data_IF_912962304788
#
_entry.id   IF_912962304788
#
_cell.length_a   1.000
_cell.length_b   1.000
_cell.length_c   1.000
_cell.angle_alpha   90.00
_cell.angle_beta   90.00
_cell.angle_gamma   90.00
#
_symmetry.space_group_name_H-M   'P 1'
#
loop_
_entity.id
_entity.type
_entity.pdbx_description
1 polymer ?
#
# COMPACT_ATOMS: atom_id res chain seq x y z
N UNK A 1 26.13 -1.81 1.64
CA UNK A 1 26.01 -2.74 1.13
C UNK A 1 25.62 -2.82 -0.54
N UNK A 2 26.60 -3.08 -1.49
CA UNK A 2 26.30 -3.24 -2.70
C UNK A 2 25.94 -4.24 -3.47
N UNK A 3 25.12 -4.68 -3.93
CA UNK A 3 24.59 -6.18 -4.55
C UNK A 3 24.40 -5.95 -5.69
N UNK A 4 25.34 -6.57 -6.99
CA UNK A 4 25.69 -6.25 -8.15
C UNK A 4 24.25 -7.89 -8.95
N UNK A 5 23.60 -8.02 -9.25
CA UNK A 5 22.57 -9.17 -10.01
C UNK A 5 22.81 -9.51 -11.16
N UNK A 6 24.07 -10.31 -11.56
CA UNK A 6 23.56 -10.45 -13.43
C UNK A 6 22.78 -11.49 -14.05
N UNK A 7 21.52 -12.52 -13.12
CA UNK A 7 20.97 -13.46 -14.02
C UNK A 7 19.51 -12.86 -13.76
N UNK A 8 18.78 -13.03 -14.75
CA UNK A 8 17.29 -12.85 -14.90
C UNK A 8 16.87 -13.98 -13.71
N UNK A 9 15.63 -13.56 -13.13
CA UNK A 9 14.69 -14.79 -12.15
C UNK A 9 15.46 -15.04 -11.38
N UNK A 10 16.62 -14.41 -10.76
CA UNK A 10 16.95 -14.51 -9.46
C UNK A 10 16.18 -14.14 -8.36
N UNK A 11 15.64 -14.99 -7.43
CA UNK A 11 15.37 -14.85 -6.01
C UNK A 11 16.75 -14.72 -5.23
N UNK A 12 17.14 -13.19 -4.82
CA UNK A 12 18.06 -13.30 -3.96
C UNK A 12 17.30 -12.88 -2.23
N UNK A 13 16.97 -13.66 -1.36
CA UNK A 13 16.85 -13.30 -0.29
C UNK A 13 18.22 -12.87 0.69
N UNK A 14 18.27 -11.89 1.24
CA UNK A 14 18.57 -11.37 2.32
C UNK A 14 18.58 -10.77 3.56
N UNK A 15 18.89 -12.00 4.86
CA UNK A 15 18.86 -11.97 6.00
C UNK A 15 19.42 -11.72 6.95
N UNK A 16 19.38 -10.61 7.85
CA UNK A 16 20.36 -9.99 8.85
C UNK A 16 19.64 -9.47 9.91
N UNK A 17 20.37 -9.53 10.85
CA UNK A 17 20.03 -9.23 12.32
C UNK A 17 20.00 -7.29 12.13
N UNK A 18 21.12 -6.66 11.58
CA UNK A 18 21.43 -5.63 11.41
C UNK A 18 21.51 -5.15 9.89
N UNK A 19 21.25 -5.45 8.59
CA UNK A 19 21.02 -5.31 7.69
C UNK A 19 19.96 -4.19 6.91
N UNK A 20 19.40 -2.94 7.95
CA UNK A 20 17.91 -2.51 7.42
C UNK A 20 18.32 -1.89 5.66
N UNK A 21 17.63 -2.80 4.88
CA UNK A 21 17.75 -2.37 3.17
C UNK A 21 17.14 -1.09 3.31
N UNK A 22 15.77 -0.85 4.22
CA UNK A 22 15.08 -0.05 3.93
C UNK A 22 15.43 1.49 4.90
N UNK A 23 17.02 1.62 4.46
CA UNK A 23 17.31 2.92 4.99
C UNK A 23 18.84 3.35 4.91
N UNK A 24 19.16 2.55 3.63
CA UNK A 24 20.93 2.81 2.99
C UNK A 24 21.78 1.73 2.50
N UNK A 25 20.76 0.51 1.80
CA UNK A 25 21.33 0.07 0.93
C UNK A 25 21.17 -0.08 -0.52
N UNK A 26 22.07 -0.17 -1.51
CA UNK A 26 21.79 0.45 -2.99
C UNK A 26 21.79 -1.45 -3.81
N UNK A 27 20.78 -1.50 -4.20
CA UNK A 27 20.98 -2.90 -5.21
C UNK A 27 21.01 -2.46 -6.86
N UNK A 28 22.11 -2.48 -7.45
CA UNK A 28 21.83 -2.32 -8.97
C UNK A 28 21.76 -3.52 -10.02
N UNK A 29 21.05 -3.48 -10.95
CA UNK A 29 21.02 -4.56 -11.61
C UNK A 29 20.92 -4.48 -13.11
N UNK A 30 21.05 -4.72 -14.35
CA UNK A 30 21.29 -4.42 -15.66
C UNK A 30 19.78 -5.57 -15.77
N UNK A 31 19.67 -6.09 -15.16
CA UNK A 31 18.37 -7.02 -15.51
C UNK A 31 16.86 -6.93 -14.63
N UNK A 32 15.67 -7.00 -15.04
CA UNK A 32 14.58 -7.16 -14.06
C UNK A 32 14.77 -7.83 -12.75
N UNK A 33 14.79 -7.49 -11.57
CA UNK A 33 14.91 -8.09 -10.04
C UNK A 33 13.45 -7.68 -9.33
N UNK A 34 12.87 -8.83 -8.72
CA UNK A 34 11.95 -8.31 -7.95
C UNK A 34 12.73 -8.47 -6.16
N UNK A 35 12.80 -7.29 -5.75
CA UNK A 35 13.41 -7.34 -4.04
C UNK A 35 12.30 -6.97 -3.22
N UNK A 36 12.24 -8.51 -2.33
CA UNK A 36 11.59 -8.73 -1.35
C UNK A 36 12.66 -8.32 0.12
N UNK A 37 11.66 -7.35 0.49
CA UNK A 37 12.26 -6.93 1.94
C UNK A 37 11.33 -7.13 2.94
N UNK A 38 11.75 -7.47 4.36
CA UNK A 38 11.16 -7.55 5.06
C UNK A 38 11.85 -7.56 6.28
N UNK A 39 10.98 -8.39 7.71
CA UNK A 39 11.20 -8.46 9.29
C UNK A 39 10.69 -10.11 9.61
N UNK A 40 11.32 -10.82 9.62
CA UNK A 40 10.94 -11.87 10.47
C UNK A 40 10.25 -11.89 11.84
N UNK A 41 10.81 -10.67 12.75
CA UNK A 41 10.38 -10.90 14.07
C UNK A 41 9.51 -9.30 14.30
N UNK A 42 8.44 -8.60 14.19
CA UNK A 42 8.31 -7.68 13.86
C UNK A 42 7.48 -7.75 15.56
N UNK A 43 7.03 -6.80 15.87
CA UNK A 43 6.68 -6.42 17.65
C UNK A 43 5.01 -6.46 16.84
N UNK A 44 3.90 -6.99 17.07
CA UNK A 44 2.77 -6.93 17.11
C UNK A 44 2.11 -6.45 18.78
N UNK A 45 1.25 -5.73 18.73
CA UNK A 45 0.31 -5.66 20.13
C UNK A 45 0.76 -7.17 20.93
N UNK A 46 0.56 -6.97 21.92
CA UNK A 46 0.41 -8.17 23.35
C UNK A 46 1.38 -8.90 23.40
N UNK A 47 2.81 -9.10 22.45
CA UNK A 47 4.36 -9.57 22.94
C UNK A 47 4.18 -10.91 21.97
N UNK A 48 3.51 -11.02 20.91
CA UNK A 48 3.40 -11.87 19.98
C UNK A 48 4.02 -11.42 18.95
N UNK A 49 4.77 -11.74 18.18
CA UNK A 49 5.56 -11.52 16.96
C UNK A 49 4.91 -12.09 15.48
N UNK A 50 5.40 -11.34 14.79
CA UNK A 50 4.74 -11.96 13.24
C UNK A 50 5.79 -11.29 12.19
N UNK A 51 5.97 -12.15 11.10
CA UNK A 51 6.78 -11.19 9.86
C UNK A 51 6.09 -10.60 8.90
N UNK A 52 6.67 -10.10 8.42
CA UNK A 52 6.66 -8.82 7.42
C UNK A 52 7.15 -9.20 6.25
N UNK A 53 6.78 -9.11 4.70
CA UNK A 53 7.91 -9.13 3.80
C UNK A 53 6.74 -8.46 2.86
N UNK A 54 7.47 -7.59 1.75
CA UNK A 54 6.71 -6.72 0.78
C UNK A 54 7.99 -6.76 0.17
N UNK A 55 7.14 -6.60 -1.68
CA UNK A 55 8.33 -6.17 -2.93
C UNK A 55 8.39 -4.78 -2.83
N UNK A 56 9.79 -4.63 -2.82
CA UNK A 56 10.13 -2.99 -2.82
C UNK A 56 10.15 -3.15 -4.60
N UNK A 57 9.21 -1.97 -4.56
CA UNK A 57 9.77 -0.59 -5.86
C UNK A 57 11.11 -0.35 -6.30
N UNK A 58 11.56 -0.26 -7.60
CA UNK A 58 12.75 0.20 -7.79
C UNK A 58 12.94 2.10 -7.49
N UNK A 59 13.79 2.20 -6.66
CA UNK A 59 13.89 3.69 -6.40
C UNK A 59 13.57 4.71 -7.83
N UNK A 60 14.32 4.36 -9.00
CA UNK A 60 13.63 5.01 -10.04
C UNK A 60 11.66 5.38 -10.45
N UNK A 61 11.24 4.01 -9.77
CA UNK A 61 9.19 4.23 -9.75
C UNK A 61 9.13 4.86 -8.56
N UNK A 62 9.97 5.48 -7.60
CA UNK A 62 9.47 6.33 -6.56
C UNK A 62 8.22 7.61 -6.77
N UNK A 63 7.33 8.08 -6.62
CA UNK A 63 7.06 9.01 -6.78
C UNK A 63 6.59 10.21 -5.99
N UNK A 64 5.48 11.28 -6.50
CA UNK A 64 5.59 12.05 -5.38
C UNK A 64 4.20 12.15 -5.03
N UNK A 65 3.27 12.02 -5.24
CA UNK A 65 1.74 11.52 -5.16
C UNK A 65 0.99 10.46 -5.24
N UNK A 66 0.51 10.46 -3.40
CA UNK A 66 0.19 8.69 -2.90
C UNK A 66 -1.22 9.46 -2.54
N UNK A 67 -1.94 8.70 -2.36
CA UNK A 67 -3.21 8.60 -1.61
C UNK A 67 -3.39 7.27 -0.56
N UNK A 68 -3.48 7.97 0.96
CA UNK A 68 -3.67 7.04 1.76
C UNK A 68 -5.25 6.19 2.09
N UNK A 69 -5.54 5.75 1.71
CA UNK A 69 -7.31 5.57 1.85
C UNK A 69 -7.61 5.01 3.59
N UNK A 70 -8.45 4.93 4.02
CA UNK A 70 -9.08 4.81 5.03
C UNK A 70 -8.88 2.88 5.07
N UNK A 71 -8.56 2.50 5.97
CA UNK A 71 -8.25 1.14 5.95
C UNK A 71 -9.28 0.54 6.92
N UNK A 72 -10.48 -0.69 6.28
CA UNK A 72 -11.22 -1.67 7.04
C UNK A 72 -10.99 -1.65 8.56
N UNK A 73 -11.54 -1.87 9.33
CA UNK A 73 -11.17 -2.57 10.71
C UNK A 73 -9.91 -2.02 11.53
N UNK A 74 -8.85 -1.09 10.68
CA UNK A 74 -7.84 -0.39 11.62
C UNK A 74 -8.50 0.64 11.97
N UNK A 75 -7.31 0.95 13.62
CA UNK A 75 -7.83 2.28 14.34
C UNK A 75 -6.98 3.34 13.81
N UNK A 76 -5.65 3.03 13.93
CA UNK A 76 -4.67 4.04 13.85
C UNK A 76 -3.92 3.37 12.21
N UNK A 77 -3.20 3.86 11.59
CA UNK A 77 -1.98 3.90 10.29
C UNK A 77 -1.03 4.25 10.96
N UNK A 78 0.33 4.10 10.32
CA UNK A 78 1.87 4.44 10.72
C UNK A 78 2.20 4.32 8.82
N UNK A 79 2.94 5.57 8.74
CA UNK A 79 3.37 5.32 7.39
C UNK A 79 4.93 5.64 7.56
N UNK A 80 5.36 5.19 6.83
CA UNK A 80 7.04 5.00 6.79
C UNK A 80 7.37 5.08 5.50
N UNK A 81 8.09 6.55 5.20
CA UNK A 81 8.00 7.34 4.03
C UNK A 81 9.34 7.40 3.70
N UNK A 82 10.11 6.85 2.76
CA UNK A 82 11.12 6.47 2.06
C UNK A 82 11.49 7.20 1.12
N UNK A 83 12.34 8.56 1.42
CA UNK A 83 13.08 9.86 0.13
C UNK A 83 13.94 8.94 -0.50
N UNK A 84 14.00 8.63 -2.10
CA UNK A 84 14.72 8.98 -2.78
C UNK A 84 16.12 9.74 -2.66
N UNK A 85 16.20 11.13 -2.46
CA UNK A 85 17.19 11.88 -2.46
C UNK A 85 16.63 13.08 -0.87
N UNK A 86 18.04 13.26 -0.05
CA UNK A 86 17.97 13.92 1.45
C UNK A 86 17.07 15.24 1.19
N UNK A 87 16.88 15.74 2.29
CA UNK A 87 16.03 16.84 2.68
C UNK A 87 14.82 17.35 1.05
N UNK A 88 14.50 16.03 1.33
CA UNK A 88 12.51 15.87 0.38
C UNK A 88 11.98 16.64 1.78
N UNK A 89 10.99 17.70 0.99
CA UNK A 89 9.86 18.00 2.27
C UNK A 89 8.36 17.03 1.74
N UNK A 90 7.61 16.20 2.39
CA UNK A 90 6.36 15.79 2.27
C UNK A 90 5.60 16.63 3.06
N UNK A 91 4.47 16.70 2.47
CA UNK A 91 3.10 17.33 2.78
C UNK A 91 2.06 16.46 3.21
N UNK A 92 1.72 16.38 3.99
CA UNK A 92 0.41 15.25 3.91
C UNK A 92 -0.56 15.63 4.65
N UNK A 93 -2.01 15.85 3.56
CA UNK A 93 -3.02 16.71 3.91
C UNK A 93 -4.53 15.59 4.10
N UNK A 94 -5.05 15.95 5.10
CA UNK A 94 -6.24 14.99 5.42
C UNK A 94 -7.60 15.90 6.45
N UNK A 95 -8.49 14.97 6.24
CA UNK A 95 -9.66 15.66 7.31
C UNK A 95 -8.87 15.97 8.70
N UNK A 96 -8.19 14.82 9.22
CA UNK A 96 -7.43 15.54 10.38
C UNK A 96 -6.61 16.69 10.66
N UNK A 97 -6.19 16.99 9.57
CA UNK A 97 -5.07 17.86 10.22
C UNK A 97 -3.81 17.87 8.56
N UNK A 98 -3.20 19.48 8.56
CA UNK A 98 -1.83 19.20 7.78
C UNK A 98 -0.68 19.00 8.56
N UNK A 99 0.19 18.06 8.00
CA UNK A 99 1.47 17.73 8.04
C UNK A 99 2.54 17.82 7.14
N UNK A 100 3.72 19.09 7.94
CA UNK A 100 4.69 18.76 6.59
C UNK A 100 5.83 18.15 7.81
N UNK A 101 6.85 17.39 6.94
CA UNK A 101 7.58 17.20 7.31
C UNK A 101 8.73 17.24 6.22
N UNK A 102 10.28 17.51 6.83
CA UNK A 102 11.39 17.60 5.92
C UNK A 102 12.51 16.90 6.65
N UNK A 103 12.85 15.76 5.59
CA UNK A 103 13.18 14.43 6.07
C UNK A 103 15.07 14.93 5.57
N UNK A 104 15.78 15.52 6.82
CA UNK A 104 17.34 15.23 6.59
C UNK A 104 17.78 14.17 6.75
N UNK A 105 16.80 12.99 6.67
CA UNK A 105 17.32 11.31 6.34
C UNK A 105 16.55 10.95 5.27
N UNK A 106 16.80 9.49 4.54
CA UNK A 106 16.10 9.06 3.58
C UNK A 106 14.72 8.33 4.11
N UNK A 107 14.92 8.33 5.55
CA UNK A 107 13.62 7.57 6.15
C UNK A 107 12.62 8.33 7.25
N UNK A 108 11.31 8.58 7.63
CA UNK A 108 10.41 8.94 8.40
C UNK A 108 9.55 7.76 8.20
N UNK A 109 8.78 7.91 9.70
CA UNK A 109 7.65 7.55 10.48
C UNK A 109 6.67 8.08 11.14
N UNK A 110 5.28 8.16 10.81
CA UNK A 110 4.46 9.14 10.96
C UNK A 110 3.36 8.28 11.44
N UNK A 111 2.81 8.08 12.84
CA UNK A 111 1.47 7.68 13.03
C UNK A 111 0.60 8.76 12.88
N UNK A 112 -0.56 8.26 12.06
CA UNK A 112 -1.76 8.65 12.02
C UNK A 112 -3.17 8.29 12.78
N UNK A 113 -4.39 9.04 12.69
CA UNK A 113 -5.82 7.99 12.60
C UNK A 113 -5.57 7.57 11.18
N UNK A 114 -6.19 6.09 11.37
CA UNK A 114 -6.92 6.08 10.66
C UNK A 114 -8.21 6.31 9.36
N UNK A 115 -7.75 7.44 8.61
CA UNK A 115 -8.63 8.06 7.66
C UNK A 115 -7.97 8.52 6.14
N UNK A 116 -8.45 9.17 5.75
CA UNK A 116 -7.95 9.44 4.10
C UNK A 116 -7.24 10.54 3.97
N UNK A 117 -5.80 10.61 3.42
CA UNK A 117 -5.23 11.20 3.29
C UNK A 117 -4.45 11.66 1.72
N UNK A 118 -3.79 12.62 1.73
CA UNK A 118 -3.28 12.66 0.73
C UNK A 118 -1.58 13.15 0.68
N UNK A 119 -0.89 12.61 0.12
CA UNK A 119 0.79 12.76 0.13
C UNK A 119 1.41 13.97 -1.14
N UNK A 120 1.97 14.91 -0.84
CA UNK A 120 2.56 15.42 -1.61
C UNK A 120 4.01 15.21 -1.58
N UNK A 121 5.32 15.13 -1.89
CA UNK A 121 6.42 15.28 -2.06
C UNK A 121 7.02 16.46 -3.00
N UNK A 122 8.33 17.08 -2.48
CA UNK A 122 9.06 17.55 -3.12
C UNK A 122 9.31 16.98 -4.05
N UNK A 123 9.86 15.53 -4.20
CA UNK A 123 10.97 14.65 -4.61
C UNK A 123 10.67 13.48 -4.84
N UNK A 124 10.86 12.61 -5.35
CA UNK A 124 10.14 11.21 -5.08
C UNK A 124 10.02 10.09 -3.98
N UNK A 125 9.49 9.92 -3.51
CA UNK A 125 9.60 8.47 -2.33
C UNK A 125 9.11 7.28 -2.38
N UNK A 126 9.07 6.32 -1.74
CA UNK A 126 8.31 5.31 -1.62
C UNK A 126 7.36 5.06 -0.03
N UNK A 127 6.26 4.99 -0.53
CA UNK A 127 5.36 4.86 1.15
C UNK A 127 4.83 3.72 1.34
N UNK A 128 5.24 3.17 2.24
CA UNK A 128 4.63 1.81 3.42
C UNK A 128 3.53 2.32 4.34
N UNK A 129 2.56 1.54 3.95
CA UNK A 129 0.93 1.66 5.23
C UNK A 129 0.99 0.35 6.30
N UNK A 130 1.28 0.39 7.32
CA UNK A 130 0.69 -0.25 8.52
C UNK A 130 -0.21 0.16 9.36
N UNK A 131 -1.22 -0.82 9.50
CA UNK A 131 -2.18 -1.04 9.60
C UNK A 131 -2.07 -1.17 11.51
N UNK A 132 -2.91 -0.12 12.75
CA UNK A 132 -2.46 -0.85 13.99
C UNK A 132 -3.74 -0.53 14.28
N UNK A 133 -4.16 -1.56 16.25
CA UNK A 133 -5.24 -1.84 16.63
C UNK A 133 -5.22 -0.97 17.77
N UNK A 134 -6.02 -1.07 18.61
CA UNK A 134 -5.97 -0.18 20.01
C UNK A 134 -5.76 -1.50 20.97
N UNK A 135 -5.77 -1.59 21.99
CA UNK A 135 -5.12 -2.44 22.85
C UNK A 135 -6.32 -3.21 23.36
N UNK A 136 -7.41 -2.99 23.46
CA UNK A 136 -8.44 -3.24 24.74
C UNK A 136 -9.37 -4.72 24.02
N UNK A 137 -9.96 -5.24 23.00
CA UNK A 137 -10.43 -6.02 22.91
C UNK A 137 -10.90 -6.85 21.05
N UNK A 138 -9.68 -6.74 20.28
CA UNK A 138 -9.65 -7.22 18.94
C UNK A 138 -8.66 -7.27 19.00
N UNK A 139 -8.16 -9.11 19.03
CA UNK A 139 -6.58 -9.79 18.33
C UNK A 139 -6.78 -9.66 16.67
N UNK A 140 -6.71 -8.80 15.95
CA UNK A 140 -6.42 -9.13 14.71
C UNK A 140 -4.83 -8.05 14.21
N UNK A 141 -3.73 -8.85 13.59
CA UNK A 141 -2.45 -8.49 14.15
C UNK A 141 -2.58 -7.36 13.20
N UNK A 142 -1.30 -6.05 12.87
CA UNK A 142 -1.31 -5.66 12.30
C UNK A 142 -0.66 -6.04 10.55
N UNK A 143 -0.92 -5.40 9.44
CA UNK A 143 -0.38 -5.83 8.14
C UNK A 143 0.51 -4.69 7.72
N UNK A 144 1.24 -4.94 6.70
CA UNK A 144 1.83 -4.03 6.27
C UNK A 144 1.88 -3.99 4.55
N UNK A 145 1.53 -3.07 4.05
CA UNK A 145 1.40 -3.13 2.31
C UNK A 145 2.36 -1.44 2.07
N UNK A 146 3.08 -1.69 0.32
CA UNK A 146 3.03 -0.46 -0.69
C UNK A 146 1.99 0.55 -0.63
N UNK A 147 2.16 1.33 -0.78
CA UNK A 147 0.77 2.40 -0.93
C UNK A 147 1.47 2.30 -2.63
N UNK A 148 0.43 2.39 -3.59
CA UNK A 148 0.49 2.65 -5.41
C UNK A 148 0.41 4.29 -5.51
N UNK A 149 1.38 4.62 -5.75
CA UNK A 149 1.55 5.93 -6.30
C UNK A 149 0.17 6.29 -7.40
N UNK A 150 -0.38 7.80 -7.55
CA UNK A 150 -1.57 7.76 -8.73
C UNK A 150 -0.79 7.40 -10.12
N UNK A 151 0.50 7.71 -10.00
CA UNK A 151 1.52 7.00 -11.77
C UNK A 151 1.13 5.88 -11.87
N UNK A 152 1.57 4.86 -10.73
CA UNK A 152 1.12 3.86 -10.83
C UNK A 152 -0.15 3.08 -11.10
N UNK A 153 -1.18 3.56 -11.05
CA UNK A 153 -2.59 3.23 -11.27
C UNK A 153 -2.77 2.60 -12.68
N UNK A 154 -3.46 1.05 -12.21
CA UNK A 154 -4.49 0.72 -13.43
C UNK A 154 -5.68 0.70 -14.23
N UNK A 155 -6.03 0.46 -15.11
CA UNK A 155 -7.11 0.06 -15.23
C UNK A 155 -8.00 -1.37 -15.31
N UNK A 156 -6.92 -2.11 -15.06
CA UNK A 156 -7.05 -3.73 -14.52
C UNK A 156 -6.06 -4.41 -13.54
N UNK A 157 -6.39 -4.94 -12.74
CA UNK A 157 -6.14 -5.71 -12.28
C UNK A 157 -6.53 -7.47 -11.54
N UNK A 158 -5.54 -8.58 -11.52
CA UNK A 158 -5.44 -9.63 -11.25
C UNK A 158 -4.92 -9.29 -9.65
N UNK A 159 -5.55 -9.76 -8.70
CA UNK A 159 -5.63 -10.29 -7.42
C UNK A 159 -6.25 -11.92 -7.38
N UNK A 160 -5.46 -12.78 -5.84
CA UNK A 160 -5.60 -13.11 -5.08
C UNK A 160 -5.89 -13.37 -3.82
N UNK A 161 -6.83 -14.32 -3.32
CA UNK A 161 -7.08 -14.06 -2.00
C UNK A 161 -6.99 -15.28 -1.12
N UNK A 162 -6.64 -15.55 0.40
CA UNK A 162 -6.54 -16.61 1.05
C UNK A 162 -7.86 -17.24 0.53
N UNK A 163 -7.86 -18.92 0.87
CA UNK A 163 -9.18 -19.33 0.82
C UNK A 163 -9.79 -19.62 1.33
N UNK A 164 -9.06 -19.83 2.71
CA UNK A 164 -9.51 -20.39 4.17
C UNK A 164 -10.48 -19.40 4.72
N UNK A 165 -11.77 -20.09 4.93
CA UNK A 165 -12.74 -19.55 5.04
C UNK A 165 -12.70 -18.82 6.47
N UNK A 166 -11.73 -19.06 7.31
CA UNK A 166 -11.44 -17.62 8.52
C UNK A 166 -11.35 -16.62 8.07
N UNK A 167 -10.12 -15.94 6.83
CA UNK A 167 -10.37 -14.63 6.56
C UNK A 167 -11.41 -13.80 6.00
N UNK A 168 -11.54 -13.12 6.53
CA UNK A 168 -12.19 -11.74 5.44
C UNK A 168 -11.81 -11.24 5.15
N UNK A 169 -11.33 -10.82 3.54
CA UNK A 169 -11.16 -10.58 2.17
C UNK A 169 -11.68 -9.21 2.02
N UNK A 170 -10.76 -8.02 1.61
CA UNK A 170 -11.51 -6.93 1.37
C UNK A 170 -10.29 -6.44 0.60
N UNK A 171 -11.09 -5.23 -0.26
CA UNK A 171 -10.23 -4.46 -1.36
C UNK A 171 -10.80 -3.41 -1.31
N UNK A 172 -9.40 -2.13 -1.21
CA UNK A 172 -9.91 -0.78 -1.49
C UNK A 172 -9.83 -0.18 -3.00
N UNK A 173 -10.08 0.64 -3.86
CA UNK A 173 -10.48 0.87 -4.91
C UNK A 173 -10.21 2.56 -4.40
N UNK A 174 -8.97 2.83 -5.29
CA UNK A 174 -8.67 4.61 -5.10
C UNK A 174 -8.70 5.27 -6.37
N UNK A 175 -9.77 5.42 -6.64
CA UNK A 175 -10.27 6.35 -7.71
C UNK A 175 -10.34 8.20 -7.91
N UNK A 176 -10.31 9.04 -9.06
CA UNK A 176 -10.46 9.88 -9.16
C UNK A 176 -12.06 10.30 -9.06
N UNK A 177 -12.34 11.29 -8.31
CA UNK A 177 -13.78 11.59 -8.37
C UNK A 177 -14.56 11.94 -9.98
N UNK A 178 -13.85 12.79 -10.31
CA UNK A 178 -14.35 12.99 -12.06
C UNK A 178 -14.57 11.79 -12.71
N UNK A 179 -13.81 10.58 -12.26
CA UNK A 179 -13.98 9.87 -13.53
C UNK A 179 -15.48 8.81 -13.24
N UNK A 180 -16.20 7.97 -13.93
CA UNK A 180 -16.58 7.20 -13.78
C UNK A 180 -16.86 6.14 -12.93
N UNK A 181 -16.95 6.31 -11.29
CA UNK A 181 -17.22 5.16 -10.49
C UNK A 181 -17.67 4.47 -10.68
N UNK A 182 -19.18 4.09 -11.02
CA UNK A 182 -19.94 2.99 -11.76
C UNK A 182 -19.37 2.38 -12.73
N UNK A 183 -18.18 2.58 -13.51
CA UNK A 183 -17.75 1.79 -14.42
C UNK A 183 -16.82 0.89 -14.36
N UNK A 184 -16.48 0.67 -12.67
CA UNK A 184 -15.95 -0.46 -12.12
C UNK A 184 -16.38 -1.62 -12.16
N UNK A 185 -15.64 -2.52 -12.13
CA UNK A 185 -16.23 -4.30 -12.62
C UNK A 185 -15.35 -5.59 -11.59
N UNK A 186 -16.11 -5.90 -10.91
CA UNK A 186 -15.40 -7.41 -10.58
C UNK A 186 -15.99 -8.62 -11.37
N UNK A 187 -14.85 -9.53 -11.64
CA UNK A 187 -15.24 -10.59 -12.51
C UNK A 187 -16.33 -9.87 -13.30
N UNK A 188 -16.27 -9.40 -14.79
CA UNK A 188 -17.03 -8.67 -15.42
C UNK A 188 -18.34 -7.86 -15.06
N UNK A 189 -18.54 -8.43 -14.10
CA UNK A 189 -19.75 -8.00 -13.05
C UNK A 189 -19.56 -6.38 -12.87
N UNK A 190 -20.55 -6.01 -12.60
CA UNK A 190 -20.58 -4.60 -11.73
C UNK A 190 -20.16 -4.96 -10.11
N UNK A 191 -19.21 -3.88 -9.77
CA UNK A 191 -18.97 -3.83 -8.46
C UNK A 191 -19.73 -3.72 -8.07
N UNK A 192 -20.51 -4.26 -7.37
CA UNK A 192 -22.04 -3.54 -6.50
C UNK A 192 -21.05 -3.32 -4.58
N UNK A 193 -20.68 -2.86 -4.41
CA UNK A 193 -20.31 -2.11 -2.84
C UNK A 193 -21.67 -2.63 -1.61
N UNK A 194 -21.35 -3.22 -0.71
CA UNK A 194 -22.27 -2.90 0.68
C UNK A 194 -21.21 -1.68 1.30
N UNK A 195 -22.11 -0.51 1.11
CA UNK A 195 -21.23 0.88 1.48
C UNK A 195 -20.77 0.60 2.86
N UNK A 196 -19.30 1.30 2.73
CA UNK A 196 -18.39 1.94 3.72
C UNK A 196 -18.13 2.98 2.80
N UNK A 197 -18.04 3.73 3.62
CA UNK A 197 -17.51 5.55 3.51
C UNK A 197 -16.22 5.42 2.32
N UNK A 198 -16.27 6.42 1.60
CA UNK A 198 -15.30 7.41 1.03
C UNK A 198 -14.68 8.07 1.30
N UNK A 199 -13.85 8.24 1.96
CA UNK A 199 -13.26 9.42 2.50
C UNK A 199 -12.83 10.61 1.56
N UNK A 200 -13.32 11.74 0.68
CA UNK A 200 -12.79 12.89 0.04
C UNK A 200 -11.66 13.27 0.47
N UNK A 201 -10.65 13.38 -0.14
CA UNK A 201 -9.53 13.87 0.14
C UNK A 201 -9.75 15.23 -1.16
N UNK A 202 -9.73 16.49 0.29
CA UNK A 202 -9.94 17.77 -0.31
C UNK A 202 -8.57 18.77 -0.37
N UNK A 203 -7.66 18.80 -1.37
CA UNK A 203 -6.71 19.53 -1.37
C UNK A 203 -5.64 19.97 -2.60
N UNK A 204 -6.27 19.78 -3.46
CA UNK A 204 -5.66 19.98 -5.19
C UNK A 204 -6.43 20.34 -5.90
N UNK A 205 -7.56 20.65 -6.22
CA UNK A 205 -8.53 20.95 -7.04
C UNK A 205 -9.05 18.88 -8.00
N UNK A 206 -8.34 18.22 -7.34
CA UNK A 206 -8.40 16.69 -7.69
C UNK A 206 -9.26 16.07 -6.71
N UNK A 207 -10.01 15.71 -6.75
CA UNK A 207 -10.90 14.93 -5.36
C UNK A 207 -10.51 13.16 -5.69
N UNK A 208 -10.60 12.30 -4.37
CA UNK A 208 -9.90 10.66 -4.95
C UNK A 208 -10.98 9.98 -3.85
N UNK A 209 -11.58 9.22 -4.49
CA UNK A 209 -12.49 8.02 -4.15
C UNK A 209 -12.09 6.98 -3.83
N UNK A 210 -11.77 6.57 -2.05
CA UNK A 210 -11.27 5.57 -1.63
C UNK A 210 -12.80 4.29 -1.51
N UNK A 211 -12.49 2.98 -1.98
CA UNK A 211 -14.11 2.41 -1.98
C UNK A 211 -13.71 1.09 -1.37
N UNK A 212 -14.28 0.41 -0.14
CA UNK A 212 -14.00 -0.67 0.05
C UNK A 212 -14.93 -2.08 -0.26
N UNK A 213 -14.77 -2.82 -0.36
CA UNK A 213 -15.31 -4.27 -0.33
C UNK A 213 -15.00 -5.35 0.00
N UNK A 214 -15.63 -6.40 0.83
CA UNK A 214 -15.61 -7.53 1.14
C UNK A 214 -15.62 -8.30 -0.28
N UNK A 215 -14.14 -9.32 -0.42
CA UNK A 215 -14.51 -10.16 -1.27
C UNK A 215 -15.06 -11.61 -0.80
N UNK A 216 -15.95 -12.62 -1.56
CA UNK A 216 -16.12 -13.57 -1.38
C UNK A 216 -15.37 -14.63 -1.38
N UNK A 217 -15.30 -15.88 0.12
CA UNK A 217 -13.93 -16.46 0.02
C UNK A 217 -14.23 -17.53 -0.48
N UNK A 218 -15.13 -17.69 -1.29
CA UNK A 218 -15.71 -19.19 -2.28
C UNK A 218 -14.76 -18.98 -3.30
N UNK A 219 -14.28 -18.00 -3.87
CA UNK A 219 -13.14 -17.62 -4.97
C UNK A 219 -11.74 -17.19 -4.32
N UNK A 220 -10.52 -17.85 -5.57
CA UNK A 220 -9.46 -17.29 -4.49
C UNK A 220 -8.83 -16.38 -5.73
N UNK A 221 -9.13 -15.88 -7.05
CA UNK A 221 -8.72 -15.04 -7.60
C UNK A 221 -9.90 -14.11 -8.47
N UNK A 222 -9.56 -13.03 -8.29
CA UNK A 222 -10.42 -11.77 -8.95
C UNK A 222 -10.37 -10.88 -9.89
N UNK A 223 -10.90 -10.51 -11.03
CA UNK A 223 -10.35 -9.36 -11.81
C UNK A 223 -11.21 -8.12 -11.35
N UNK A 224 -10.28 -6.77 -11.07
CA UNK A 224 -11.00 -5.61 -10.76
C UNK A 224 -10.19 -4.97 -12.20
N UNK A 225 -11.59 -4.10 -12.56
CA UNK A 225 -11.46 -3.48 -13.88
C UNK A 225 -12.25 -2.11 -13.77
N UNK A 226 -11.85 -1.23 -15.05
CA UNK A 226 -13.15 -0.48 -15.19
C UNK A 226 -13.67 -0.08 -16.71
N UNK A 227 -14.97 -0.01 -16.61
CA UNK A 227 -14.94 -0.53 -18.43
C UNK A 227 -14.38 0.63 -19.57
N UNK A 228 -13.90 1.62 -19.16
CA UNK A 228 -13.29 2.83 -19.90
C UNK A 228 -11.24 2.38 -19.47
N UNK A 229 -10.74 1.72 -20.29
CA UNK A 229 -9.61 1.63 -20.41
C UNK A 229 -8.63 2.68 -19.54
N UNK A 230 -9.07 4.42 -20.07
CA UNK A 230 -8.44 5.35 -19.60
C UNK A 230 -8.57 5.45 -18.29
N UNK A 231 -10.08 5.52 -17.54
CA UNK A 231 -9.42 5.23 -16.22
C UNK A 231 -9.10 4.30 -15.61
N UNK A 232 -8.16 5.14 -14.56
CA UNK A 232 -7.04 4.56 -14.01
C UNK A 232 -7.62 4.75 -12.24
N UNK A 233 -6.71 3.57 -11.30
CA UNK A 233 -7.14 3.55 -10.33
C UNK A 233 -6.00 2.64 -9.55
N UNK A 234 -5.95 3.09 -8.14
CA UNK A 234 -5.43 2.04 -6.97
C UNK A 234 -5.92 1.04 -6.58
N UNK A 235 -5.42 -0.05 -6.19
CA UNK A 235 -6.21 -1.13 -5.57
C UNK A 235 -5.25 -1.35 -4.41
N UNK A 236 -5.71 -1.91 -3.41
CA UNK A 236 -5.17 -2.18 -1.95
C UNK A 236 -6.05 -3.59 -1.99
N UNK A 237 -5.47 -5.08 -1.74
CA UNK A 237 -5.99 -6.11 -0.85
C UNK A 237 -5.74 -6.34 0.09
N UNK A 238 -6.56 -6.57 0.90
CA UNK A 238 -5.88 -6.82 2.45
C UNK A 238 -6.89 -8.12 3.12
N UNK A 239 -6.50 -8.82 4.67
CA UNK A 239 -7.50 -9.33 5.12
C UNK A 239 -7.46 -9.66 6.32
N UNK A 240 -8.35 -10.19 7.06
CA UNK A 240 -8.34 -10.29 8.77
C UNK A 240 -8.64 -11.66 9.06
N UNK A 241 -8.14 -12.09 9.77
CA UNK A 241 -8.83 -13.51 10.85
C UNK A 241 -7.82 -13.60 12.14
N UNK A 242 -8.78 -14.51 13.11
CA UNK A 242 -8.06 -14.19 14.33
C UNK A 242 -6.71 -14.22 14.18
N UNK A 243 -5.69 -13.38 14.87
CA UNK A 243 -4.51 -13.08 15.16
C UNK A 243 -3.51 -13.21 13.98
N UNK A 244 -4.51 -12.94 12.68
CA UNK A 244 -3.45 -12.62 12.01
C UNK A 244 -4.16 -11.72 10.47
N UNK A 245 -3.18 -11.45 9.89
CA UNK A 245 -3.60 -10.44 8.73
C UNK A 245 -2.94 -10.34 7.40
N UNK A 246 -3.44 -10.20 6.55
CA UNK A 246 -2.19 -9.94 4.94
C UNK A 246 -2.81 -8.37 4.03
N UNK A 247 -2.10 -7.50 3.41
CA UNK A 247 -1.85 -6.49 2.88
C UNK A 247 -1.03 -6.75 1.46
N UNK A 248 -1.72 -6.04 0.60
CA UNK A 248 -0.30 -6.14 -0.59
C UNK A 248 -1.27 -5.09 -1.64
N UNK A 249 -0.30 -4.36 -2.44
CA UNK A 249 -0.89 -3.61 -3.52
C UNK A 249 -1.17 -4.46 -5.00
N UNK A 250 -2.71 -4.09 -5.10
CA UNK A 250 -2.95 -4.97 -6.28
C UNK A 250 -2.49 -4.90 -7.55
N UNK A 251 -0.85 -3.91 -7.82
CA UNK A 251 0.03 -4.33 -8.93
C UNK A 251 0.30 -2.22 -8.86
N UNK A 252 1.27 -2.09 -9.65
CA UNK A 252 2.16 -1.51 -9.87
C UNK A 252 2.30 -1.10 -11.67
N UNK A 253 1.91 -0.23 -11.83
CA UNK A 253 2.37 0.44 -13.32
C UNK A 253 3.47 1.37 -13.66
N UNK A 254 4.82 0.51 -13.89
CA UNK A 254 6.17 0.90 -13.92
C UNK A 254 6.39 1.48 -15.03
N UNK A 255 6.86 2.50 -14.94
CA UNK A 255 6.97 3.37 -16.53
C UNK A 255 8.10 4.53 -16.62
N UNK A 256 8.77 4.32 -15.75
CA UNK A 256 10.13 4.94 -15.79
C UNK A 256 11.10 4.24 -16.03
#
# INVERSE_FOLDING_TARGET
MDILIKNAFEGLLFTSDDINISTGGTIESDKPIAVLSGNMDSPINLGERNFQTEMLIPTNQFAETYIVPKIANAKHIILRIVARDPFTTVYITGKNGFYKNTYKQYVNQLELPNDGYFINAQRPVMVTLYTMYERSNVTVNPFMTLLPAIDHFSSNYVITTPTTSDFTNYVTVIINSNDNVDGLRLNGGNLLFHAVDVTPVKKFNTVYKSISASLDVRYTSFTISHIDKNVKFGLLVYGYKYRAAYGYPGGFVLNK
#
